data_IF_507597541443
#
_entry.id   IF_507597541443
#
_cell.length_a   1.000
_cell.length_b   1.000
_cell.length_c   1.000
_cell.angle_alpha   90.00
_cell.angle_beta   90.00
_cell.angle_gamma   90.00
#
_symmetry.space_group_name_H-M   'P 1'
#
loop_
_entity.id
_entity.type
_entity.pdbx_description
1 polymer ?
#
# COMPACT_ATOMS: atom_id res chain seq x y z
N UNK A 1 5.91 4.62 -4.94
CA UNK A 1 6.07 3.80 -6.32
C UNK A 1 5.18 2.23 -5.87
N UNK A 2 5.93 1.33 -5.47
CA UNK A 2 5.32 0.27 -5.15
C UNK A 2 3.65 0.15 -4.81
N UNK A 3 3.71 0.76 -3.79
CA UNK A 3 2.11 0.65 -2.76
C UNK A 3 1.44 1.57 -4.07
N UNK A 4 1.10 2.19 -4.80
CA UNK A 4 0.67 2.67 -6.00
C UNK A 4 0.53 1.62 -6.81
N UNK A 5 1.54 0.70 -7.75
CA UNK A 5 1.55 -0.39 -8.41
C UNK A 5 0.13 -1.29 -7.66
N UNK A 6 0.94 -1.75 -6.78
CA UNK A 6 -0.29 -2.87 -5.40
C UNK A 6 -1.42 -1.94 -5.51
N UNK A 7 -1.63 -1.23 -5.58
CA UNK A 7 -3.52 -0.49 -5.24
C UNK A 7 -3.88 -0.36 -7.05
N UNK A 8 -2.91 -0.75 -8.36
CA UNK A 8 -3.94 -0.80 -9.59
C UNK A 8 -4.63 -2.15 -9.55
N UNK A 9 -3.48 -3.12 -9.12
CA UNK A 9 -3.78 -4.51 -9.09
C UNK A 9 -5.42 -4.48 -7.77
N UNK A 10 -5.17 -4.39 -7.06
CA UNK A 10 -6.31 -4.09 -6.42
C UNK A 10 -7.67 -3.30 -6.95
N UNK A 11 -7.56 -2.68 -8.04
CA UNK A 11 -8.44 -1.75 -8.37
C UNK A 11 -8.57 -1.93 -9.67
N UNK A 12 -8.13 -3.38 -10.38
CA UNK A 12 -8.44 -4.19 -11.36
C UNK A 12 -9.07 -5.28 -11.13
N UNK A 13 -9.08 -6.05 -10.01
CA UNK A 13 -9.93 -6.74 -8.89
C UNK A 13 -10.94 -6.01 -8.98
N UNK A 14 -11.27 -4.78 -8.35
CA UNK A 14 -12.60 -4.39 -7.95
C UNK A 14 -13.45 -4.20 -9.12
N UNK A 15 -12.53 -3.38 -10.81
CA UNK A 15 -13.06 -3.72 -11.88
C UNK A 15 -14.09 -4.78 -12.12
N UNK A 16 -13.45 -5.93 -12.04
CA UNK A 16 -13.63 -7.07 -12.80
C UNK A 16 -14.94 -7.53 -11.59
N UNK A 17 -15.39 -7.36 -10.34
CA UNK A 17 -16.01 -7.45 -9.45
C UNK A 17 -17.34 -7.10 -9.94
N UNK A 18 -16.63 -5.71 -10.39
CA UNK A 18 -18.11 -4.53 -10.48
C UNK A 18 -18.50 -5.08 -12.44
N UNK A 19 -17.50 -5.98 -13.18
CA UNK A 19 -18.23 -5.70 -14.65
C UNK A 19 -18.77 -7.15 -14.14
N UNK A 20 -18.62 -8.39 -13.32
CA UNK A 20 -19.12 -9.36 -12.95
C UNK A 20 -20.58 -9.16 -12.08
N UNK A 21 -20.90 -7.95 -11.95
CA UNK A 21 -21.88 -7.88 -11.08
C UNK A 21 -22.21 -8.31 -9.81
N UNK A 22 -20.56 -8.46 -9.39
CA UNK A 22 -20.95 -8.59 -7.60
C UNK A 22 -20.69 -7.81 -6.46
N UNK A 23 -20.22 -6.84 -6.87
CA UNK A 23 -20.37 -5.51 -6.35
C UNK A 23 -21.09 -4.13 -7.37
N UNK A 24 -21.19 -3.50 -7.00
CA UNK A 24 -21.55 -1.79 -7.59
C UNK A 24 -19.80 -1.25 -7.31
N UNK A 25 -19.76 -0.15 -8.28
CA UNK A 25 -19.28 1.01 -7.72
C UNK A 25 -18.89 1.69 -6.61
N UNK A 26 -19.94 1.73 -5.98
CA UNK A 26 -20.19 2.26 -4.92
C UNK A 26 -19.85 1.41 -3.25
N UNK A 27 -19.65 0.03 -3.39
CA UNK A 27 -19.07 -1.24 -2.63
C UNK A 27 -17.31 -0.99 -3.18
N UNK A 28 -16.86 -0.48 -3.72
CA UNK A 28 -15.75 -0.62 -4.11
C UNK A 28 -14.68 -0.11 -2.71
N UNK A 29 -14.83 -1.11 -1.52
CA UNK A 29 -14.29 -0.49 -0.29
C UNK A 29 -13.24 -1.27 -0.04
N UNK A 30 -12.13 -0.57 0.76
CA UNK A 30 -10.62 -1.03 0.94
C UNK A 30 -10.61 -0.93 2.30
N UNK A 31 -10.35 -2.54 2.76
CA UNK A 31 -9.58 -2.10 4.01
C UNK A 31 -8.39 -2.27 4.48
N UNK A 32 -7.87 -1.39 5.33
CA UNK A 32 -6.15 -1.27 5.64
C UNK A 32 -5.92 -1.59 6.72
N UNK A 33 -5.11 -2.45 7.76
CA UNK A 33 -4.68 -3.08 8.61
C UNK A 33 -3.83 -1.72 9.17
N UNK A 34 -3.33 -0.75 9.36
CA UNK A 34 -2.09 -0.20 9.76
C UNK A 34 -1.65 -0.20 11.42
N UNK A 35 -0.57 -0.22 11.36
CA UNK A 35 0.37 -0.26 12.62
C UNK A 35 0.27 0.99 13.46
N UNK A 36 0.52 1.83 13.12
CA UNK A 36 0.29 3.48 14.09
C UNK A 36 -0.38 4.48 12.43
N UNK A 37 -0.61 5.40 13.14
CA UNK A 37 -1.01 6.68 12.53
C UNK A 37 0.47 7.72 11.74
N UNK A 38 1.62 6.73 11.51
CA UNK A 38 2.70 7.23 11.62
C UNK A 38 2.80 8.23 9.83
N UNK A 39 3.54 9.01 9.71
CA UNK A 39 3.63 9.36 7.99
C UNK A 39 3.79 7.69 7.21
N UNK A 40 4.92 7.25 7.45
CA UNK A 40 5.44 6.03 7.22
C UNK A 40 4.11 4.71 6.31
N UNK A 41 3.01 4.86 7.45
CA UNK A 41 2.14 3.88 7.07
C UNK A 41 0.82 4.79 6.70
N UNK A 42 0.88 6.30 6.66
CA UNK A 42 -0.45 7.13 5.95
C UNK A 42 0.08 6.94 4.57
N UNK A 43 1.56 7.69 4.38
CA UNK A 43 2.23 7.42 2.83
C UNK A 43 1.85 6.14 1.91
N UNK A 44 2.51 5.27 2.86
CA UNK A 44 1.50 3.59 2.16
C UNK A 44 0.02 3.50 1.88
N UNK A 45 -0.55 3.40 2.58
CA UNK A 45 -2.09 3.09 2.54
C UNK A 45 -2.60 4.58 1.54
N UNK A 46 -1.64 5.43 1.49
CA UNK A 46 -2.49 6.32 0.67
C UNK A 46 -2.17 6.63 -0.68
N UNK A 47 -0.81 6.29 -1.36
CA UNK A 47 -0.09 5.58 -2.54
C UNK A 47 -1.02 4.25 -3.03
N UNK A 48 -1.31 3.45 -2.04
CA UNK A 48 -2.54 2.18 -2.47
C UNK A 48 -3.45 2.54 -2.76
N UNK A 49 -4.51 3.76 -2.27
CA UNK A 49 -5.75 3.81 -2.62
C UNK A 49 -5.87 4.75 -3.69
N UNK A 50 -4.70 5.67 -3.82
CA UNK A 50 -4.81 6.61 -5.12
C UNK A 50 -4.63 5.49 -6.34
N UNK A 51 -3.67 4.78 -6.11
CA UNK A 51 -3.17 3.41 -7.49
C UNK A 51 -4.67 2.62 -7.47
N UNK A 52 -5.45 2.39 -6.53
CA UNK A 52 -6.49 1.47 -6.96
C UNK A 52 -7.35 2.72 -7.52
N UNK A 53 -7.71 3.60 -7.08
CA UNK A 53 -8.62 4.67 -7.56
C UNK A 53 -8.45 5.05 -8.98
N UNK A 54 -7.58 5.13 -9.43
CA UNK A 54 -6.86 5.63 -10.91
C UNK A 54 -7.29 4.05 -12.41
N UNK A 55 -7.59 3.22 -10.87
CA UNK A 55 -8.44 2.24 -12.18
C UNK A 55 -10.39 2.56 -11.83
N UNK A 56 -10.56 2.40 -10.22
CA UNK A 56 -11.76 2.80 -10.44
C UNK A 56 -12.22 3.69 -9.09
N UNK A 57 -12.58 5.29 -9.66
CA UNK A 57 -12.00 6.07 -9.11
C UNK A 57 -12.90 6.49 -7.75
N UNK A 58 -14.50 5.72 -7.72
CA UNK A 58 -14.88 5.85 -6.63
C UNK A 58 -14.69 4.62 -5.22
N UNK A 59 -13.52 4.10 -5.62
CA UNK A 59 -12.99 3.74 -4.34
C UNK A 59 -12.86 4.17 -3.63
N UNK A 60 -13.17 4.13 -2.19
CA UNK A 60 -12.99 4.10 -0.59
C UNK A 60 -12.12 3.70 0.15
N UNK A 61 -11.97 4.19 1.14
CA UNK A 61 -10.86 2.85 2.36
C UNK A 61 -11.11 3.50 3.64
N UNK A 62 -11.38 2.11 4.26
CA UNK A 62 -11.55 2.26 5.58
C UNK A 62 -10.14 1.73 6.47
N UNK A 63 -9.41 2.71 7.48
CA UNK A 63 -8.20 2.22 7.97
C UNK A 63 -8.31 1.93 9.31
N UNK A 64 -7.89 0.83 9.90
CA UNK A 64 -8.08 0.65 11.22
C UNK A 64 -6.94 0.75 11.84
N UNK A 65 -5.99 1.08 12.85
CA UNK A 65 -4.55 1.17 13.46
C UNK A 65 -4.50 0.03 14.69
N UNK A 66 -4.04 -0.60 14.09
CA UNK A 66 -3.44 -1.89 15.98
C UNK A 66 -2.46 -1.45 17.24
N UNK A 67 -2.20 -0.20 16.77
CA UNK A 67 -1.54 0.50 17.58
C UNK A 67 -0.16 -0.84 18.25
N UNK A 68 0.36 -1.54 16.88
CA UNK A 68 1.73 -1.81 17.51
C UNK A 68 1.70 -2.53 15.57
N UNK A 69 3.07 -3.00 15.83
CA UNK A 69 3.49 -3.42 14.77
C UNK A 69 3.44 -4.81 13.92
N UNK A 70 3.46 -5.53 15.29
CA UNK A 70 3.07 -7.08 15.51
C UNK A 70 2.30 -7.62 16.13
N UNK A 71 0.84 -8.09 15.85
CA UNK A 71 0.29 -8.96 16.65
C UNK A 71 -0.92 -9.94 16.25
N UNK A 72 -0.61 -10.70 15.38
CA UNK A 72 -1.28 -11.79 14.47
C UNK A 72 -2.61 -11.96 14.53
N UNK A 73 -2.63 -12.33 16.09
CA UNK A 73 -4.17 -12.50 16.29
C UNK A 73 -5.32 -11.08 16.15
N UNK A 74 -4.34 -9.95 16.57
CA UNK A 74 -5.17 -8.47 16.67
C UNK A 74 -5.34 -8.14 15.38
N UNK A 75 -3.94 -8.30 14.67
CA UNK A 75 -4.32 -7.52 12.99
C UNK A 75 -6.00 -8.74 12.18
N UNK A 76 -5.05 -9.90 11.92
CA UNK A 76 -6.39 -10.80 12.09
C UNK A 76 -7.92 -10.17 12.68
N UNK A 77 -8.66 -10.44 13.52
CA UNK A 77 -9.66 -9.44 13.91
C UNK A 77 -9.52 -8.40 13.17
N UNK A 78 -9.00 -7.34 13.33
CA UNK A 78 -8.83 -6.46 12.62
C UNK A 78 -9.38 -6.01 11.13
N UNK A 79 -8.55 -7.15 10.35
CA UNK A 79 -8.84 -7.92 8.93
C UNK A 79 -10.55 -8.34 9.02
N UNK A 80 -10.76 -9.17 9.60
CA UNK A 80 -12.25 -9.57 9.69
C UNK A 80 -13.41 -8.64 9.82
N UNK A 81 -12.79 -7.51 11.09
CA UNK A 81 -13.91 -6.52 10.95
C UNK A 81 -14.20 -5.40 9.77
N UNK A 82 -13.04 -5.17 9.43
CA UNK A 82 -12.96 -4.38 8.15
C UNK A 82 -13.57 -5.42 6.75
N UNK A 83 -13.60 -7.07 6.82
CA UNK A 83 -14.25 -7.57 5.51
C UNK A 83 -16.12 -7.66 6.17
N UNK A 84 -16.30 -7.70 7.35
CA UNK A 84 -17.86 -7.52 8.15
C UNK A 84 -18.18 -5.77 7.47
N UNK A 85 -17.55 -4.76 7.71
CA UNK A 85 -17.74 -3.79 7.44
C UNK A 85 -18.21 -3.30 5.34
N UNK A 86 -17.70 -4.85 5.15
CA UNK A 86 -17.95 -4.47 3.83
C UNK A 86 -16.77 -4.24 2.75
N UNK A 87 -15.36 -4.24 2.78
CA UNK A 87 -14.01 -4.45 2.62
C UNK A 87 -14.39 -5.64 1.68
N UNK A 88 -14.31 -5.40 0.41
CA UNK A 88 -14.13 -6.58 -0.29
C UNK A 88 -12.49 -6.50 -0.91
N UNK A 89 -11.26 -5.66 -0.84
CA UNK A 89 -10.10 -5.79 -0.47
C UNK A 89 -9.58 -5.38 0.73
N UNK A 90 -8.28 -6.47 1.38
CA UNK A 90 -7.62 -6.21 3.01
C UNK A 90 -6.06 -5.85 2.42
N UNK A 91 -6.05 -4.86 2.83
CA UNK A 91 -4.37 -4.20 2.78
C UNK A 91 -3.42 -3.98 3.98
N UNK A 92 -2.52 -4.13 4.28
CA UNK A 92 -1.91 -3.84 5.50
C UNK A 92 -0.70 -2.72 5.64
N UNK A 93 0.06 -2.41 6.71
CA UNK A 93 1.08 -1.96 7.07
C UNK A 93 0.95 -2.49 8.50
N UNK A 94 1.12 -4.15 8.65
CA UNK A 94 1.30 -3.86 9.92
C UNK A 94 1.85 -5.61 9.80
N UNK A 95 3.14 -6.30 10.34
CA UNK A 95 4.13 -6.95 10.06
C UNK A 95 3.84 -8.66 10.34
N UNK A 96 2.81 -8.97 10.31
CA UNK A 96 1.97 -10.02 10.63
C UNK A 96 1.53 -11.01 9.14
N UNK A 97 1.20 -12.05 9.22
CA UNK A 97 0.46 -13.17 7.94
C UNK A 97 -0.68 -12.96 8.44
N UNK A 98 -1.84 -12.23 9.45
CA UNK A 98 -3.25 -12.00 10.07
C UNK A 98 -4.01 -11.57 9.20
N UNK A 99 -3.89 -10.52 8.56
CA UNK A 99 -4.70 -10.22 7.68
C UNK A 99 -5.14 -10.84 6.53
N UNK A 100 -4.01 -11.17 5.92
CA UNK A 100 -3.97 -12.10 4.79
C UNK A 100 -4.78 -13.55 5.33
N UNK A 101 -4.29 -14.42 6.28
CA UNK A 101 -5.27 -15.33 7.05
C UNK A 101 -6.64 -15.07 7.13
N UNK A 102 -7.07 -13.73 7.20
CA UNK A 102 -8.43 -13.64 7.72
C UNK A 102 -9.68 -13.96 6.42
N UNK A 103 -8.81 -13.21 5.10
CA UNK A 103 -8.80 -13.19 4.09
C UNK A 103 -9.67 -14.42 3.42
N UNK A 104 -7.85 -15.63 3.52
CA UNK A 104 -8.37 -16.78 3.23
C UNK A 104 -8.94 -17.97 3.98
N UNK A 105 -9.50 -17.86 5.17
CA UNK A 105 -10.76 -18.31 6.06
C UNK A 105 -11.97 -17.49 5.52
N UNK A 106 -11.95 -16.30 5.72
CA UNK A 106 -12.95 -15.91 4.93
C UNK A 106 -14.13 -15.72 4.19
N UNK A 107 -13.33 -16.06 3.01
CA UNK A 107 -13.64 -16.31 1.43
C UNK A 107 -13.70 -17.81 1.52
N UNK A 108 -13.47 -18.78 2.13
CA UNK A 108 -13.67 -19.87 1.94
C UNK A 108 -15.38 -20.25 2.89
N UNK A 109 -16.17 -19.56 3.33
CA UNK A 109 -17.22 -18.73 3.53
C UNK A 109 -18.42 -18.54 2.58
N UNK A 110 -19.50 -19.03 1.89
CA UNK A 110 -20.42 -18.58 0.59
C UNK A 110 -20.61 -17.16 1.03
N UNK A 111 -20.39 -16.76 2.08
CA UNK A 111 -20.27 -15.25 2.43
C UNK A 111 -19.75 -13.94 2.22
N UNK A 112 -18.76 -14.16 2.09
CA UNK A 112 -17.86 -13.12 1.48
C UNK A 112 -16.85 -13.47 0.83
N UNK A 113 -16.80 -12.62 -0.45
CA UNK A 113 -16.13 -12.70 -1.26
C UNK A 113 -14.43 -11.44 -1.12
N UNK A 114 -13.69 -11.58 -0.68
CA UNK A 114 -12.56 -10.68 0.24
C UNK A 114 -10.46 -11.49 -1.11
N UNK A 115 -10.62 -10.32 -1.01
CA UNK A 115 -9.28 -10.50 -1.65
C UNK A 115 -7.51 -9.53 -0.59
N UNK A 116 -6.86 -10.20 -0.78
CA UNK A 116 -5.83 -9.82 0.09
C UNK A 116 -4.42 -8.89 -1.05
N UNK A 117 -4.04 -7.96 -0.23
CA UNK A 117 -2.55 -6.98 -1.00
C UNK A 117 -1.70 -6.61 -0.12
N UNK A 118 -0.41 -8.10 -0.05
CA UNK A 118 0.47 -8.11 0.93
C UNK A 118 1.39 -6.56 0.82
N UNK A 119 2.18 -6.23 2.37
CA UNK A 119 3.35 -5.30 2.17
C UNK A 119 4.60 -6.08 2.65
N UNK A 120 5.95 -5.77 2.02
CA UNK A 120 7.31 -6.57 2.58
C UNK A 120 7.51 -8.04 2.12
N UNK A 121 6.60 -8.88 2.48
CA UNK A 121 6.33 -10.22 2.42
C UNK A 121 5.11 -10.75 1.28
N UNK A 122 5.35 -12.08 0.83
CA UNK A 122 4.79 -12.57 0.12
C UNK A 122 3.84 -13.14 0.97
N UNK A 123 2.40 -13.49 0.56
CA UNK A 123 1.53 -13.65 1.08
C UNK A 123 0.42 -15.00 0.87
N UNK A 124 1.04 -15.29 -0.20
CA UNK A 124 0.60 -16.84 -1.72
C UNK A 124 0.73 -18.01 -0.30
N UNK A 125 1.59 -17.70 0.43
CA UNK A 125 1.71 -19.63 0.70
C UNK A 125 0.71 -19.43 2.59
N UNK A 126 0.24 -18.44 2.71
CA UNK A 126 -1.29 -18.65 3.61
C UNK A 126 -1.82 -18.06 3.57
N UNK A 127 -2.30 -17.56 1.77
CA UNK A 127 -3.41 -16.91 1.57
C UNK A 127 -3.81 -16.78 0.03
N UNK A 128 -3.33 -18.51 -0.49
CA UNK A 128 -3.25 -18.85 -2.10
C UNK A 128 -4.33 -18.68 -3.16
N UNK A 129 -5.60 -18.39 -2.35
CA UNK A 129 -7.03 -18.50 -3.17
C UNK A 129 -7.12 -16.39 -2.77
N UNK A 130 -6.72 -15.89 -2.56
CA UNK A 130 -7.34 -14.96 -1.84
C UNK A 130 -6.00 -13.60 -1.93
N UNK A 131 -4.55 -14.08 -2.03
CA UNK A 131 -3.64 -13.14 -2.15
C UNK A 131 -2.97 -12.76 -3.65
N UNK A 132 -3.00 -11.30 -3.66
CA UNK A 132 -3.28 -11.12 -5.34
C UNK A 132 -1.65 -10.77 -5.36
N UNK A 133 -1.26 -9.70 -4.97
CA UNK A 133 0.07 -9.39 -4.99
C UNK A 133 0.90 -8.96 -3.72
N UNK A 134 2.26 -8.72 -3.62
CA UNK A 134 3.23 -7.41 -2.73
C UNK A 134 3.84 -6.65 -3.03
N UNK A 135 4.56 -5.99 -2.30
CA UNK A 135 5.29 -4.78 -2.94
C UNK A 135 6.33 -5.06 -1.34
N UNK A 136 7.51 -4.89 -1.94
CA UNK A 136 8.43 -4.69 -0.84
C UNK A 136 9.97 -3.54 -0.86
N UNK A 137 10.64 -3.38 0.60
CA UNK A 137 11.35 -2.80 0.66
C UNK A 137 13.00 -3.41 0.42
N UNK A 138 13.44 -3.55 -0.80
CA UNK A 138 14.62 -3.94 -1.17
C UNK A 138 16.12 -3.69 -0.58
N UNK A 139 16.72 -3.89 0.88
CA UNK A 139 17.52 -3.16 1.42
C UNK A 139 19.11 -3.84 1.08
N UNK A 140 19.54 -4.86 -0.21
CA UNK A 140 20.04 -5.46 -0.84
C UNK A 140 21.24 -4.17 -1.36
N UNK A 141 20.64 -2.94 -2.03
CA UNK A 141 21.84 -2.33 -2.98
C UNK A 141 22.29 -1.14 -1.53
N UNK A 142 21.24 -0.92 -0.34
CA UNK A 142 21.64 0.00 0.60
C UNK A 142 22.81 -0.94 1.47
N UNK A 143 22.18 -2.23 1.82
CA UNK A 143 23.89 -2.67 2.34
C UNK A 143 24.45 -3.17 2.00
N UNK A 144 24.52 -3.47 0.14
CA UNK A 144 25.96 -3.65 -0.46
C UNK A 144 26.46 -2.65 -0.51
N UNK A 145 26.05 -1.09 -0.55
CA UNK A 145 27.13 0.25 -0.95
C UNK A 145 27.60 0.09 0.82
N UNK A 146 26.97 0.28 2.18
CA UNK A 146 27.56 0.33 3.61
C UNK A 146 28.52 -0.51 3.48
N UNK A 147 28.52 -1.64 3.43
CA UNK A 147 29.03 -2.99 3.03
C UNK A 147 30.58 -2.31 2.43
N UNK A 148 30.45 -1.56 1.18
CA UNK A 148 31.64 -1.95 0.43
C UNK A 148 32.19 -0.44 0.99
N UNK A 149 31.78 0.41 1.27
CA UNK A 149 32.33 1.88 1.80
C UNK A 149 33.14 1.47 3.02
N UNK A 150 32.58 0.43 3.70
CA UNK A 150 33.33 0.49 5.14
C UNK A 150 34.91 -0.76 4.79
N UNK A 151 34.43 -1.55 3.99
CA UNK A 151 35.64 -1.96 3.29
C UNK A 151 36.99 -1.56 2.88
N UNK A 152 36.41 -0.28 2.08
CA UNK A 152 37.39 0.49 1.42
C UNK A 152 37.68 1.72 2.46
N UNK A 153 36.87 1.58 3.42
CA UNK A 153 37.45 2.69 4.28
C UNK A 153 37.04 4.05 3.68
N UNK A 154 35.80 4.19 3.52
CA UNK A 154 35.13 5.05 3.00
C UNK A 154 34.19 5.77 3.83
N UNK A 155 33.46 6.66 3.71
CA UNK A 155 32.35 7.41 4.34
C UNK A 155 30.86 6.65 3.74
N UNK A 156 29.93 6.45 4.34
CA UNK A 156 29.02 5.73 3.96
C UNK A 156 28.24 6.56 2.82
N UNK A 157 28.16 7.65 3.35
CA UNK A 157 27.29 8.75 2.96
C UNK A 157 27.83 8.99 1.21
N UNK A 158 29.51 8.55 0.98
CA UNK A 158 29.50 8.41 -0.26
C UNK A 158 29.67 7.57 -1.69
N UNK A 159 28.92 6.68 -0.91
CA UNK A 159 28.67 5.43 -1.62
C UNK A 159 26.93 5.51 -1.82
N UNK A 160 26.31 6.53 -0.90
CA UNK A 160 25.18 6.34 -1.46
C UNK A 160 24.68 7.61 -1.62
N UNK A 161 23.57 7.84 -2.83
CA UNK A 161 23.05 9.27 -3.36
C UNK A 161 22.29 9.64 -2.20
N UNK A 162 22.86 10.22 -1.33
CA UNK A 162 21.90 11.32 0.23
C UNK A 162 21.63 12.46 -0.12
N UNK A 163 20.58 12.50 0.31
CA UNK A 163 20.10 14.18 0.51
C UNK A 163 20.67 14.88 1.85
N UNK A 164 21.90 15.61 1.13
CA UNK A 164 23.10 15.75 2.56
C UNK A 164 22.72 16.66 3.43
N UNK A 165 21.46 17.35 3.82
CA UNK A 165 20.52 17.99 4.52
C UNK A 165 20.03 17.32 5.08
N UNK A 166 19.71 16.22 5.53
CA UNK A 166 19.02 15.24 6.13
C UNK A 166 19.13 13.83 6.48
N UNK A 167 20.42 13.25 6.05
CA UNK A 167 21.77 12.15 6.18
C UNK A 167 20.44 10.97 5.22
N UNK A 168 19.49 11.33 4.52
CA UNK A 168 18.98 10.34 3.67
C UNK A 168 18.71 9.73 2.50
N UNK A 169 18.69 8.25 2.71
CA UNK A 169 18.82 7.53 1.35
C UNK A 169 17.75 7.27 0.56
N UNK A 170 17.53 7.74 -0.74
CA UNK A 170 16.52 7.71 -1.72
C UNK A 170 16.63 6.67 -2.75
N UNK A 171 15.63 5.70 -2.85
CA UNK A 171 15.39 4.81 -3.88
C UNK A 171 14.06 4.53 -4.55
N UNK A 172 13.79 3.75 -5.90
CA UNK A 172 12.68 3.59 -5.93
C UNK A 172 12.42 2.58 -6.85
N UNK A 173 12.12 2.16 -7.37
CA UNK A 173 12.12 1.30 -8.71
C UNK A 173 13.09 0.94 -9.49
N UNK A 174 13.10 2.40 -9.87
CA UNK A 174 14.26 2.18 -11.08
C UNK A 174 15.29 2.05 -10.47
N UNK A 175 15.83 2.05 -9.39
CA UNK A 175 17.02 2.35 -8.40
C UNK A 175 16.92 0.38 -7.32
N UNK A 176 16.03 -0.35 -7.64
CA UNK A 176 16.20 -1.43 -7.34
C UNK A 176 15.79 -1.71 -6.03
N UNK A 177 15.44 -0.37 -5.29
CA UNK A 177 15.06 0.02 -3.86
C UNK A 177 13.66 -0.44 -3.62
N UNK A 178 12.74 -0.62 -4.36
CA UNK A 178 11.41 -1.21 -4.41
C UNK A 178 11.27 -2.14 -5.53
N UNK A 179 10.21 -3.40 -4.76
CA UNK A 179 10.32 -4.57 -5.48
C UNK A 179 9.05 -4.51 -5.79
N UNK A 180 8.10 -5.24 -6.74
CA UNK A 180 7.00 -6.09 -6.65
C UNK A 180 7.12 -7.20 -6.55
N UNK A 181 6.28 -7.91 -5.51
CA UNK A 181 6.18 -9.17 -5.45
C UNK A 181 5.67 -9.87 -6.59
N UNK A 182 5.73 -11.29 -6.51
CA UNK A 182 4.81 -12.38 -7.88
C UNK A 182 3.22 -11.98 -7.63
N UNK A 183 2.94 -11.88 -8.90
CA UNK A 183 1.66 -11.80 -9.27
C UNK A 183 1.01 -13.03 -8.92
N UNK A 184 0.02 -13.39 -8.24
CA UNK A 184 -0.70 -14.63 -8.18
C UNK A 184 -1.96 -14.34 -9.26
N UNK A 185 -1.37 -14.85 -10.26
CA UNK A 185 -1.93 -15.11 -11.96
C UNK A 185 -3.71 -15.81 -11.61
N UNK A 186 -3.55 -16.60 -10.87
CA UNK A 186 -4.55 -17.54 -10.95
C UNK A 186 -5.80 -16.75 -10.65
N UNK A 187 -5.47 -15.95 -9.35
CA UNK A 187 -6.77 -14.96 -9.11
C UNK A 187 -6.89 -13.53 -9.46
N UNK A 188 -6.06 -13.39 -10.24
CA UNK A 188 -5.70 -11.94 -11.06
C UNK A 188 -7.00 -11.43 -11.56
N UNK A 189 -6.95 -10.09 -11.52
CA UNK A 189 -8.09 -9.86 -13.05
C UNK A 189 -7.28 -9.62 -14.26
N UNK A 190 -7.94 -10.21 -15.59
CA UNK A 190 -7.73 -10.40 -16.46
C UNK A 190 -6.80 -9.09 -17.29
N UNK A 191 -5.70 -9.28 -17.23
CA UNK A 191 -4.96 -7.74 -17.88
C UNK A 191 -3.57 -7.16 -17.06
N UNK A 192 -4.17 -7.88 -15.49
CA UNK A 192 -3.53 -7.24 -14.48
C UNK A 192 -1.80 -6.95 -14.70
N UNK A 193 -1.36 -8.37 -15.11
CA UNK A 193 0.64 -7.95 -15.65
C UNK A 193 0.60 -6.83 -16.24
N UNK A 194 -0.30 -6.97 -17.43
CA UNK A 194 -0.03 -5.74 -18.67
C UNK A 194 -0.12 -4.52 -17.87
N UNK A 195 -1.09 -4.52 -16.79
CA UNK A 195 -1.27 -2.94 -15.81
C UNK A 195 -0.18 -2.70 -15.28
N UNK A 196 0.12 -3.53 -14.12
CA UNK A 196 1.27 -3.54 -13.80
C UNK A 196 2.66 -3.37 -14.28
N UNK A 197 2.91 -3.70 -15.88
CA UNK A 197 3.96 -3.45 -16.26
C UNK A 197 4.32 -2.14 -17.03
N UNK A 198 2.75 -1.66 -17.42
CA UNK A 198 2.72 -0.19 -17.81
C UNK A 198 2.76 0.89 -16.86
N UNK A 199 2.47 0.41 -15.67
CA UNK A 199 2.83 1.08 -14.37
C UNK A 199 4.45 1.41 -13.87
N UNK A 200 5.05 0.47 -13.96
CA UNK A 200 6.70 0.12 -14.51
C UNK A 200 7.70 1.18 -14.56
N UNK A 201 7.00 0.41 -15.98
CA UNK A 201 7.35 1.71 -17.51
C UNK A 201 6.67 3.35 -17.34
N UNK A 202 5.60 3.73 -16.57
CA UNK A 202 5.50 5.04 -16.32
C UNK A 202 6.05 5.56 -15.57
N UNK A 203 6.40 4.98 -14.38
CA UNK A 203 7.03 5.65 -13.10
C UNK A 203 8.26 5.96 -13.92
N UNK A 204 9.10 4.39 -15.02
CA UNK A 204 10.39 4.83 -15.27
C UNK A 204 10.64 6.67 -16.13
N UNK A 205 9.52 6.60 -17.22
CA UNK A 205 9.43 7.85 -17.55
C UNK A 205 8.58 8.94 -16.98
N UNK A 206 8.23 9.07 -15.72
CA UNK A 206 7.84 10.09 -14.67
C UNK A 206 6.81 11.12 -15.06
N UNK A 207 5.85 9.46 -15.70
CA UNK A 207 4.57 10.00 -16.60
C UNK A 207 3.66 10.28 -15.81
N UNK A 208 3.44 8.69 -14.26
CA UNK A 208 3.04 8.49 -13.02
C UNK A 208 3.35 9.66 -12.08
N UNK A 209 2.22 10.04 -11.54
CA UNK A 209 2.48 11.19 -10.14
C UNK A 209 1.58 10.46 -9.34
N UNK A 210 2.00 10.10 -7.81
CA UNK A 210 1.49 9.03 -6.84
C UNK A 210 0.39 9.96 -5.86
N UNK A 211 1.29 11.04 -5.24
CA UNK A 211 0.38 12.06 -4.48
C UNK A 211 -0.33 13.48 -5.51
N UNK A 212 -0.93 13.10 -6.22
CA UNK A 212 -1.66 13.60 -7.67
C UNK A 212 -2.93 13.73 -7.77
N UNK A 213 -3.86 15.14 -7.62
CA UNK A 213 -5.25 14.45 -8.30
C UNK A 213 -6.03 15.73 -7.10
N UNK A 214 -7.27 15.47 -7.65
CA UNK A 214 -8.23 16.50 -7.13
C UNK A 214 -8.54 16.03 -5.37
N UNK A 215 -7.68 15.80 -4.89
CA UNK A 215 -7.90 15.83 -3.89
C UNK A 215 -7.54 16.39 -2.63
N UNK A 216 -8.06 16.39 -1.39
CA UNK A 216 -7.55 17.24 -0.24
C UNK A 216 -7.48 16.05 0.92
N UNK A 217 -6.48 16.69 2.02
CA UNK A 217 -6.65 16.12 3.34
C UNK A 217 -5.29 16.48 4.56
N UNK A 218 -6.00 15.98 5.15
CA UNK A 218 -5.37 16.72 6.60
C UNK A 218 -4.46 15.61 8.00
N UNK A 219 -3.66 16.51 8.33
CA UNK A 219 -2.64 15.84 8.80
C UNK A 219 -3.46 15.58 10.58
N UNK A 220 -3.95 14.21 10.34
CA UNK A 220 -4.16 13.55 11.27
C UNK A 220 -3.53 14.27 12.98
N UNK A 221 -2.64 14.30 13.14
CA UNK A 221 -2.19 14.33 14.17
C UNK A 221 -1.95 16.63 14.34
N UNK A 222 -2.01 17.03 13.51
CA UNK A 222 -2.27 18.41 13.42
C UNK A 222 -3.29 19.00 12.10
N UNK A 223 -4.37 18.91 12.85
CA UNK A 223 -5.79 19.75 12.28
C UNK A 223 -5.54 20.60 11.22
N UNK A 224 -4.87 21.38 11.70
CA UNK A 224 -4.30 22.91 11.13
C UNK A 224 -3.51 22.60 9.70
N UNK A 225 -2.68 21.41 9.33
CA UNK A 225 -1.74 21.21 8.71
C UNK A 225 -2.69 20.36 7.43
N UNK A 226 -2.83 21.02 6.33
CA UNK A 226 -3.49 20.63 5.39
C UNK A 226 -2.87 20.59 4.05
N UNK A 227 -3.58 19.90 3.07
CA UNK A 227 -2.78 19.36 1.92
C UNK A 227 -4.04 19.25 0.59
N UNK A 228 -3.28 19.98 -0.62
CA UNK A 228 -3.93 20.37 -1.78
C UNK A 228 -3.17 19.34 -2.75
N UNK A 229 -3.54 18.38 -3.33
CA UNK A 229 -3.01 17.49 -4.32
C UNK A 229 -3.41 17.76 -5.82
N UNK A 230 -4.05 19.50 -5.99
CA UNK A 230 -4.02 19.58 -7.02
C UNK A 230 -2.19 20.53 -7.88
N UNK A 231 -1.35 20.20 -6.43
CA UNK A 231 -0.04 20.58 -7.08
C UNK A 231 0.59 19.07 -6.27
N UNK A 232 1.54 18.52 -7.36
CA UNK A 232 2.22 16.91 -6.80
C UNK A 232 2.92 17.28 -5.41
N UNK A 233 2.63 16.45 -4.68
CA UNK A 233 3.54 16.23 -3.15
C UNK A 233 4.37 15.75 -3.72
N UNK A 234 6.18 15.93 -3.34
CA UNK A 234 7.36 15.50 -3.87
C UNK A 234 7.90 15.74 -2.75
N UNK A 235 9.00 15.07 -1.69
CA UNK A 235 10.44 15.30 -0.58
C UNK A 235 11.51 15.14 -1.60
N UNK A 236 11.51 14.53 -2.80
CA UNK A 236 12.97 14.50 -3.31
C UNK A 236 12.51 13.87 -5.01
N UNK A 237 13.67 14.19 -5.68
CA UNK A 237 13.97 13.91 -7.38
C UNK A 237 13.43 12.39 -7.88
N UNK A 238 13.29 11.48 -6.34
CA UNK A 238 13.05 9.85 -6.95
C UNK A 238 11.77 9.70 -6.24
N UNK A 239 10.96 10.51 -6.56
CA UNK A 239 9.65 10.75 -6.25
C UNK A 239 8.94 9.91 -4.82
N UNK A 240 9.80 9.42 -4.30
CA UNK A 240 9.67 9.26 -2.34
C UNK A 240 8.98 10.13 -1.75
N UNK A 241 8.32 9.98 -1.34
CA UNK A 241 7.28 10.69 -0.12
C UNK A 241 7.39 10.14 1.43
N UNK A 242 7.95 9.16 1.96
CA UNK A 242 7.80 9.13 3.21
C UNK A 242 7.17 9.75 4.04
N UNK A 243 7.29 11.41 3.92
CA UNK A 243 6.98 11.95 5.20
C UNK A 243 5.36 12.50 4.77
N UNK A 244 4.92 12.05 3.60
CA UNK A 244 3.64 12.49 3.47
C UNK A 244 2.82 11.55 4.55
N UNK A 245 2.00 12.45 5.49
CA UNK A 245 1.55 12.41 6.68
C UNK A 245 -0.08 12.63 6.43
N UNK A 246 -0.80 12.87 5.70
CA UNK A 246 -2.36 13.62 5.43
C UNK A 246 -2.91 12.04 4.81
N UNK A 247 -3.87 12.20 5.69
CA UNK A 247 -5.49 11.56 5.22
C UNK A 247 -6.03 12.40 4.69
N UNK A 248 -6.78 11.66 3.08
CA UNK A 248 -7.72 12.59 2.20
C UNK A 248 -8.60 12.54 3.11
N UNK A 249 -9.11 13.48 2.67
CA UNK A 249 -11.41 13.89 3.01
C UNK A 249 -12.13 12.79 1.75
N UNK A 250 -13.02 12.46 2.61
CA UNK A 250 -14.22 12.41 2.51
C UNK A 250 -13.85 10.64 1.78
N UNK A 251 -12.83 10.11 1.34
CA UNK A 251 -12.50 8.85 0.60
C UNK A 251 -11.97 7.92 1.40
N UNK A 252 -11.07 8.43 2.84
CA UNK A 252 -10.36 7.66 3.85
C UNK A 252 -11.33 7.76 5.47
N UNK A 253 -11.85 6.73 5.77
CA UNK A 253 -12.03 6.98 7.05
C UNK A 253 -11.46 5.91 8.26
N UNK A 254 -10.91 6.32 9.15
CA UNK A 254 -10.54 5.47 10.22
C UNK A 254 -11.59 4.87 11.20
N UNK A 255 -11.64 3.52 11.25
CA UNK A 255 -12.26 2.99 12.43
C UNK A 255 -11.50 2.19 13.67
N UNK A 256 -12.24 2.73 14.83
CA UNK A 256 -11.30 2.39 16.22
C UNK A 256 -12.14 0.87 16.43
N UNK A 257 -11.37 -0.33 16.82
CA UNK A 257 -11.97 -1.61 17.33
C UNK A 257 -12.72 -1.51 18.74
N UNK A 258 -14.10 -1.99 18.46
CA UNK A 258 -14.29 -1.63 20.09
C UNK A 258 -13.65 -2.68 21.05
N UNK A 259 -13.06 -1.44 22.13
CA UNK A 259 -12.46 -2.01 23.00
C UNK A 259 -12.98 -3.17 24.09
N UNK A 260 -12.61 -4.59 23.47
CA UNK A 260 -13.58 -5.50 24.32
C UNK A 260 -12.58 -5.19 25.81
N UNK A 261 -13.20 -5.39 26.77
CA UNK A 261 -12.86 -4.87 28.29
C UNK A 261 -12.75 -6.26 28.55
#
# INVERSE_FOLDING_TARGET
>A
QGRYIAGIVAGMKLQEMISEGKITPQDAKIGYVGAYAYAEVISGYTAFLLGARSVVPETVMTVCYANTWSSYSYEKEIAKSLIEDGCVIISQHSDTTGPAVACEEMSQTDKYEVYHVGYNQGMTSVAPTTSLIGCKVNWEPYESAVIQAVLDGKKIESELDVQKEKNDAWGGLADNWVQMLELNEVIAAPGTRKAVKRAIDGFAKGQIKVFYGKYTGVNPLNPSDKIDLTKEYQENAKASAPGFCYQLDDIVTVKEMDTQQ
#
